data_IF_647108350481
#
_entry.id   IF_647108350481
#
_cell.length_a   1.000
_cell.length_b   1.000
_cell.length_c   1.000
_cell.angle_alpha   90.00
_cell.angle_beta   90.00
_cell.angle_gamma   90.00
#
_symmetry.space_group_name_H-M   'P 1'
#
loop_
_entity.id
_entity.type
_entity.pdbx_description
1 polymer ?
#
# COMPACT_ATOMS: atom_id res chain seq x y z
N UNK A 1 4.80 14.77 -8.83
CA UNK A 1 4.74 15.33 -7.53
C UNK A 1 3.85 14.82 -6.56
N UNK A 2 3.93 14.27 -5.60
CA UNK A 2 3.46 13.93 -5.01
C UNK A 2 2.53 15.24 -4.23
N UNK A 3 1.12 15.17 -3.96
CA UNK A 3 0.64 16.39 -3.22
C UNK A 3 0.72 16.40 -2.02
N UNK A 4 1.56 17.77 -1.43
CA UNK A 4 1.18 17.93 -0.05
C UNK A 4 0.40 18.32 0.29
N UNK A 5 -0.96 18.93 -0.53
CA UNK A 5 -1.80 19.43 0.63
C UNK A 5 -3.41 18.43 0.18
N UNK A 6 -3.70 17.48 0.69
CA UNK A 6 -4.89 16.79 0.28
C UNK A 6 -5.98 17.62 0.05
N UNK A 7 -6.78 17.64 -0.29
CA UNK A 7 -8.12 18.09 -0.94
C UNK A 7 -9.19 18.17 0.02
N UNK A 8 -9.71 19.04 0.61
CA UNK A 8 -10.77 18.65 2.16
C UNK A 8 -9.95 18.91 3.05
N UNK A 9 -8.70 19.18 3.42
CA UNK A 9 -8.39 19.15 5.09
C UNK A 9 -8.62 19.95 5.78
N UNK A 10 -8.76 21.45 5.53
CA UNK A 10 -9.24 22.37 6.32
C UNK A 10 -11.25 22.07 6.39
N UNK A 11 -11.76 21.60 5.22
CA UNK A 11 -13.35 21.00 5.63
C UNK A 11 -13.45 20.24 6.62
N UNK A 12 -12.98 19.34 6.47
CA UNK A 12 -12.95 18.12 7.47
C UNK A 12 -12.66 18.32 9.11
N UNK A 13 -11.97 19.01 8.98
CA UNK A 13 -11.65 19.92 10.93
C UNK A 13 -12.74 20.54 11.09
N UNK A 14 -13.35 21.10 9.75
CA UNK A 14 -14.17 22.24 10.56
C UNK A 14 -15.63 21.54 10.51
N UNK A 15 -15.90 21.10 9.88
CA UNK A 15 -17.42 19.58 9.90
C UNK A 15 -16.98 18.73 10.99
N UNK A 16 -16.42 18.34 11.42
CA UNK A 16 -15.86 17.41 12.88
C UNK A 16 -16.27 18.71 14.18
N UNK A 17 -15.13 20.09 13.64
CA UNK A 17 -15.48 20.65 14.88
C UNK A 17 -17.16 21.29 15.08
N UNK A 18 -17.67 21.89 14.41
CA UNK A 18 -19.32 22.18 14.21
C UNK A 18 -19.99 20.84 14.24
N UNK A 19 -20.27 20.30 13.79
CA UNK A 19 -20.86 18.73 14.30
C UNK A 19 -20.73 18.43 15.83
N UNK A 20 -19.61 18.16 16.62
CA UNK A 20 -19.48 18.08 17.88
C UNK A 20 -19.55 18.97 18.83
N UNK A 21 -19.67 20.34 18.37
CA UNK A 21 -19.98 21.41 19.21
C UNK A 21 -21.51 22.01 18.96
N UNK A 22 -22.26 21.67 17.83
CA UNK A 22 -23.13 21.20 17.06
C UNK A 22 -24.40 20.59 18.58
N UNK A 23 -23.24 19.07 18.32
CA UNK A 23 -23.85 17.86 19.15
C UNK A 23 -23.91 17.93 21.05
N UNK A 24 -22.61 19.00 21.29
CA UNK A 24 -22.95 19.20 22.88
C UNK A 24 -23.98 20.56 22.91
N UNK A 25 -24.29 21.32 22.11
CA UNK A 25 -25.09 22.45 22.86
C UNK A 25 -26.81 21.69 22.41
N UNK A 26 -26.97 20.99 21.29
CA UNK A 26 -28.45 20.59 21.22
C UNK A 26 -28.52 19.34 22.32
N UNK A 27 -27.50 18.81 23.02
CA UNK A 27 -27.85 17.59 24.12
C UNK A 27 -28.26 17.88 25.06
N UNK A 28 -27.29 19.34 25.19
CA UNK A 28 -27.28 20.17 26.88
C UNK A 28 -28.73 20.69 27.02
N UNK A 29 -29.71 21.29 25.81
CA UNK A 29 -30.36 21.99 25.63
C UNK A 29 -31.72 20.77 25.62
N UNK A 30 -31.71 20.08 25.17
CA UNK A 30 -32.64 18.72 25.29
C UNK A 30 -32.40 18.44 27.06
N UNK A 31 -31.50 17.94 27.81
CA UNK A 31 -31.07 18.01 28.63
C UNK A 31 -32.10 18.50 29.93
N UNK A 32 -31.24 19.64 29.55
CA UNK A 32 -31.93 21.12 30.69
C UNK A 32 -33.12 21.00 30.38
N UNK A 33 -34.24 20.94 29.09
CA UNK A 33 -35.44 20.94 28.47
C UNK A 33 -36.42 20.16 29.70
N UNK A 34 -35.79 18.61 29.20
CA UNK A 34 -36.46 17.77 30.20
C UNK A 34 -36.25 17.74 31.79
N UNK A 35 -35.38 18.01 31.96
CA UNK A 35 -34.87 18.31 33.59
C UNK A 35 -36.35 19.32 33.67
N UNK A 36 -35.86 20.45 33.84
CA UNK A 36 -37.24 21.41 34.27
C UNK A 36 -38.54 21.43 34.02
N UNK A 37 -38.48 20.48 32.69
CA UNK A 37 -40.24 19.99 32.91
C UNK A 37 -40.95 19.18 33.25
N UNK A 38 -39.70 17.66 33.74
CA UNK A 38 -39.66 17.20 35.40
C UNK A 38 -40.46 17.92 36.16
N UNK A 39 -39.23 18.71 36.74
CA UNK A 39 -39.36 19.82 38.02
C UNK A 39 -40.93 20.79 38.22
N UNK A 40 -41.29 21.20 36.87
CA UNK A 40 -42.33 22.17 37.02
C UNK A 40 -43.63 21.31 37.07
N UNK A 41 -43.95 20.04 36.36
CA UNK A 41 -44.81 19.35 35.84
C UNK A 41 -45.92 20.08 35.03
N UNK A 42 -45.95 21.37 34.61
CA UNK A 42 -46.80 21.47 33.82
C UNK A 42 -46.08 21.85 32.53
N UNK A 43 -45.05 22.19 32.41
CA UNK A 43 -44.42 22.12 30.92
C UNK A 43 -44.05 20.96 29.96
N UNK A 44 -44.81 20.00 30.42
CA UNK A 44 -44.80 19.15 29.43
C UNK A 44 -44.52 18.68 27.88
N UNK A 45 -45.88 19.96 27.53
CA UNK A 45 -46.03 20.30 26.13
C UNK A 45 -44.66 20.94 26.01
N UNK A 46 -44.18 21.45 26.34
CA UNK A 46 -43.15 22.42 26.40
C UNK A 46 -41.74 22.13 25.54
N UNK A 47 -40.98 20.80 26.60
CA UNK A 47 -40.50 19.88 27.01
C UNK A 47 -40.39 19.11 25.51
N UNK A 48 -41.97 18.54 24.65
CA UNK A 48 -41.83 17.91 23.83
C UNK A 48 -41.55 18.71 22.39
N UNK A 49 -41.99 20.38 22.40
CA UNK A 49 -41.85 20.77 21.31
C UNK A 49 -40.48 21.28 21.19
N UNK A 50 -39.58 21.56 22.22
CA UNK A 50 -38.07 21.47 22.04
C UNK A 50 -37.89 20.46 21.85
N UNK A 51 -37.61 18.92 22.00
CA UNK A 51 -36.97 17.60 21.03
C UNK A 51 -37.61 17.63 19.69
N UNK A 52 -39.10 18.29 19.21
CA UNK A 52 -39.14 17.87 17.74
C UNK A 52 -38.56 18.79 17.31
N UNK A 53 -38.23 19.62 17.44
CA UNK A 53 -37.45 20.97 16.85
C UNK A 53 -36.22 21.02 16.66
N UNK A 54 -35.53 19.98 17.89
CA UNK A 54 -34.28 19.89 18.03
C UNK A 54 -33.84 18.63 17.04
N UNK A 55 -34.84 17.73 17.33
CA UNK A 55 -34.25 16.17 16.57
C UNK A 55 -33.75 16.36 15.36
N UNK A 56 -34.27 17.22 14.44
CA UNK A 56 -33.80 17.31 13.17
C UNK A 56 -32.04 17.58 12.69
N UNK A 57 -31.94 18.82 13.80
CA UNK A 57 -30.46 19.62 14.31
C UNK A 57 -29.53 18.61 14.37
N UNK A 58 -30.06 17.58 15.70
CA UNK A 58 -29.24 16.81 16.05
C UNK A 58 -29.15 15.96 15.09
N UNK A 59 -29.97 14.92 14.22
CA UNK A 59 -29.31 14.50 13.01
C UNK A 59 -28.68 15.00 12.05
N UNK A 60 -28.84 16.06 11.42
CA UNK A 60 -27.43 16.97 10.79
C UNK A 60 -26.43 16.68 11.42
N UNK A 61 -26.20 17.66 13.03
CA UNK A 61 -24.65 17.39 13.73
C UNK A 61 -24.31 15.80 13.26
N UNK A 62 -25.21 14.96 13.58
CA UNK A 62 -24.28 13.77 13.83
C UNK A 62 -23.94 13.20 13.00
N UNK A 63 -24.31 13.22 11.17
CA UNK A 63 -24.03 13.62 10.12
C UNK A 63 -22.71 14.12 9.95
N UNK A 64 -22.81 15.30 9.80
CA UNK A 64 -21.60 16.19 10.10
C UNK A 64 -20.23 15.66 10.96
N UNK A 65 -20.48 15.14 11.88
CA UNK A 65 -19.62 14.23 13.10
C UNK A 65 -19.00 13.06 12.10
N UNK A 66 -20.08 12.53 11.75
CA UNK A 66 -19.55 10.99 11.34
C UNK A 66 -18.70 11.50 10.25
N UNK A 67 -19.15 12.01 8.81
CA UNK A 67 -18.42 12.28 7.67
C UNK A 67 -16.97 13.04 7.83
N UNK A 68 -16.89 14.14 9.09
CA UNK A 68 -15.53 14.93 9.59
C UNK A 68 -14.74 13.41 9.93
N UNK A 69 -15.46 12.95 10.67
CA UNK A 69 -14.67 11.86 11.51
C UNK A 69 -14.03 10.73 10.59
N UNK A 70 -14.43 10.60 9.53
CA UNK A 70 -14.45 9.78 8.51
C UNK A 70 -12.93 9.98 7.48
N UNK A 71 -13.48 11.48 7.27
CA UNK A 71 -11.96 11.85 6.34
C UNK A 71 -10.93 11.89 7.32
N UNK A 72 -11.16 12.54 8.43
CA UNK A 72 -9.94 12.83 9.21
C UNK A 72 -9.08 11.82 9.21
N UNK A 73 -9.86 10.61 9.50
CA UNK A 73 -9.25 9.29 9.48
C UNK A 73 -8.69 8.91 8.04
N UNK A 74 -8.85 9.33 7.36
CA UNK A 74 -8.77 8.72 6.16
C UNK A 74 -7.62 9.71 5.70
N UNK A 75 -7.52 11.10 6.22
CA UNK A 75 -6.40 12.31 6.06
C UNK A 75 -4.98 11.79 6.62
N UNK A 76 -5.55 11.03 8.07
CA UNK A 76 -4.20 10.73 8.77
C UNK A 76 -3.41 9.53 7.96
N UNK A 77 -4.76 8.04 7.49
CA UNK A 77 -3.90 7.11 7.03
C UNK A 77 -3.17 7.38 5.86
N UNK A 78 -3.59 8.39 5.12
CA UNK A 78 -2.99 9.52 3.97
C UNK A 78 -1.28 9.80 4.07
N UNK A 79 -1.71 10.42 5.53
CA UNK A 79 -0.13 10.90 6.18
C UNK A 79 0.78 10.08 6.58
N UNK A 80 0.43 8.59 6.40
CA UNK A 80 1.52 7.47 7.24
C UNK A 80 1.70 6.80 6.16
N UNK A 81 1.14 7.07 5.02
CA UNK A 81 1.35 6.32 3.69
C UNK A 81 3.00 7.76 3.33
N UNK A 82 2.51 8.78 3.04
CA UNK A 82 3.46 9.85 2.89
C UNK A 82 4.81 9.47 3.29
N UNK A 83 4.54 9.04 4.82
CA UNK A 83 5.63 8.54 5.71
C UNK A 83 6.68 7.89 5.29
N UNK A 84 5.60 6.57 5.04
CA UNK A 84 6.64 5.59 3.90
C UNK A 84 7.26 5.23 2.96
N UNK A 85 7.01 6.02 1.94
CA UNK A 85 6.95 6.72 0.80
C UNK A 85 8.40 7.67 1.11
N UNK A 86 8.71 8.57 1.86
CA UNK A 86 9.94 9.56 2.17
C UNK A 86 10.37 9.80 0.89
N UNK A 87 9.67 10.30 -0.21
CA UNK A 87 10.61 10.63 -1.10
C UNK A 87 10.36 9.62 -2.32
N UNK A 88 10.21 8.08 -1.92
CA UNK A 88 10.41 7.09 -2.78
C UNK A 88 9.39 7.18 -3.77
N UNK A 89 9.15 6.67 -5.08
CA UNK A 89 8.72 6.49 -5.94
C UNK A 89 7.89 5.83 -6.42
N UNK A 90 8.46 4.51 -5.47
CA UNK A 90 7.02 3.11 -5.45
C UNK A 90 7.27 2.50 -3.91
N UNK A 91 6.24 1.75 -3.63
CA UNK A 91 6.53 1.16 -2.27
C UNK A 91 5.85 0.24 -2.39
N UNK A 92 6.00 -1.11 -1.76
CA UNK A 92 5.37 -2.39 -1.63
C UNK A 92 4.06 -1.97 -0.87
N UNK A 93 2.81 -2.77 -1.09
CA UNK A 93 1.77 -2.54 -0.47
C UNK A 93 1.74 -3.42 1.20
N UNK A 94 2.59 -3.94 1.65
CA UNK A 94 2.86 -5.13 2.10
C UNK A 94 3.63 -3.96 2.98
N UNK A 95 4.78 -3.04 2.68
CA UNK A 95 4.82 -2.06 4.12
C UNK A 95 4.25 -1.21 4.30
N UNK A 96 3.33 -0.68 3.57
CA UNK A 96 2.50 0.29 3.78
C UNK A 96 1.48 -0.31 4.86
N UNK A 97 1.09 -1.87 4.76
CA UNK A 97 0.13 -2.89 5.20
C UNK A 97 0.35 -3.06 6.47
N UNK A 98 1.73 -3.12 6.96
CA UNK A 98 2.59 -3.08 8.28
C UNK A 98 2.78 -2.11 8.81
N UNK A 99 2.89 -0.83 8.19
CA UNK A 99 2.89 0.58 8.82
C UNK A 99 0.94 1.01 9.32
N UNK A 100 0.36 0.90 9.05
CA UNK A 100 -0.74 0.82 9.38
C UNK A 100 -1.32 0.16 10.35
N UNK A 101 -0.97 -1.05 10.23
CA UNK A 101 -1.41 -2.47 11.06
C UNK A 101 -2.63 -2.72 10.49
N UNK A 102 -2.88 -3.10 9.19
CA UNK A 102 -3.90 -3.23 8.32
C UNK A 102 -3.47 -4.54 7.07
N UNK A 103 -4.43 -5.34 7.07
CA UNK A 103 -4.31 -6.61 5.92
C UNK A 103 -4.25 -6.06 4.39
N UNK A 104 -3.11 -6.39 3.94
CA UNK A 104 -2.73 -6.10 2.17
C UNK A 104 -4.04 -5.48 1.15
N UNK A 105 -5.05 -6.17 1.49
CA UNK A 105 -6.67 -6.26 1.10
C UNK A 105 -7.05 -4.79 1.42
N UNK A 106 -6.84 -4.56 2.68
CA UNK A 106 -8.04 -3.59 2.96
C UNK A 106 -7.19 -2.19 2.90
N UNK A 107 -5.62 -1.86 2.35
CA UNK A 107 -4.74 -1.01 2.09
C UNK A 107 -4.53 -0.46 0.36
N UNK A 108 -5.06 -1.95 -0.37
CA UNK A 108 -5.19 -1.95 -1.89
C UNK A 108 -6.25 -1.03 -1.87
N UNK A 109 -7.37 -1.54 -1.27
CA UNK A 109 -8.73 -0.39 -1.19
C UNK A 109 -8.76 0.76 -0.85
N UNK A 110 -7.99 0.94 0.20
CA UNK A 110 -8.10 2.26 0.33
C UNK A 110 -7.08 3.11 -0.05
N UNK A 111 -5.93 2.81 -0.85
CA UNK A 111 -5.07 3.23 -1.83
C UNK A 111 -6.06 3.40 -2.60
N UNK A 112 -6.58 2.73 -3.69
CA UNK A 112 -7.35 2.65 -4.95
C UNK A 112 -8.31 3.79 -4.76
N UNK A 113 -9.13 4.18 -3.46
CA UNK A 113 -9.84 4.77 -3.62
C UNK A 113 -9.29 6.59 -3.32
N UNK A 114 -8.07 6.43 -2.92
CA UNK A 114 -7.16 7.14 -2.73
C UNK A 114 -6.72 7.70 -3.86
N UNK A 115 -6.56 7.15 -5.09
CA UNK A 115 -6.07 7.54 -6.47
C UNK A 115 -7.36 7.60 -7.23
N UNK A 116 -8.25 7.36 -6.98
CA UNK A 116 -9.57 7.80 -7.43
C UNK A 116 -10.14 9.33 -7.33
N UNK A 117 -10.17 9.62 -5.92
CA UNK A 117 -10.44 11.00 -5.13
C UNK A 117 -9.22 11.84 -5.09
N UNK A 118 -8.37 11.75 -6.32
CA UNK A 118 -7.02 12.82 -6.27
C UNK A 118 -6.18 12.80 -5.54
N UNK A 119 -6.12 11.96 -4.09
CA UNK A 119 -4.51 12.03 -3.52
C UNK A 119 -3.44 11.99 -3.87
N UNK A 120 -3.72 11.19 -4.94
CA UNK A 120 -2.23 10.74 -5.56
C UNK A 120 -2.50 10.80 -7.20
N UNK A 121 -2.44 12.27 -7.52
CA UNK A 121 -2.62 12.16 -9.30
C UNK A 121 -2.11 11.43 -10.05
N UNK A 122 -0.90 11.11 -10.19
CA UNK A 122 0.15 9.95 -10.83
C UNK A 122 0.01 9.34 -10.18
N UNK A 123 -0.93 8.68 -9.11
CA UNK A 123 -1.13 7.16 -8.64
C UNK A 123 -1.37 6.24 -9.36
N UNK A 124 -0.41 4.92 -9.60
CA UNK A 124 -0.76 3.74 -10.29
C UNK A 124 -0.25 2.14 -9.00
N UNK A 125 -1.63 0.86 -9.31
CA UNK A 125 -1.29 0.05 -8.76
C UNK A 125 -1.01 -1.01 -9.68
N UNK A 126 -0.15 -1.66 -9.09
CA UNK A 126 0.57 -3.22 -10.30
C UNK A 126 -0.46 -4.06 -9.79
N UNK A 127 -0.79 -4.53 -11.26
CA UNK A 127 -1.76 -5.69 -11.98
C UNK A 127 -1.83 -6.90 -10.74
N UNK A 128 -0.91 -7.39 -10.03
CA UNK A 128 -0.74 -8.06 -9.12
C UNK A 128 -1.08 -7.54 -8.07
N UNK A 129 -1.46 -6.06 -7.69
CA UNK A 129 -2.02 -5.57 -6.06
C UNK A 129 -0.41 -5.64 -5.34
N UNK A 130 0.85 -5.85 -6.06
CA UNK A 130 1.72 -5.37 -5.00
C UNK A 130 2.41 -4.32 -4.74
N UNK A 131 2.56 -3.52 -5.53
CA UNK A 131 2.95 -2.09 -5.45
C UNK A 131 2.36 -0.97 -5.96
N UNK A 132 2.40 -0.03 -5.12
CA UNK A 132 2.27 1.72 -5.34
C UNK A 132 3.01 2.08 -6.41
N UNK A 133 2.66 2.87 -7.22
CA UNK A 133 3.62 3.73 -8.23
C UNK A 133 3.26 5.20 -7.98
N UNK A 134 3.46 6.15 -7.63
CA UNK A 134 3.29 7.47 -7.22
C UNK A 134 3.53 8.48 -8.70
N UNK A 135 4.29 7.87 -9.50
CA UNK A 135 4.44 8.88 -10.84
C UNK A 135 3.81 8.18 -12.04
N UNK A 136 3.84 8.55 -13.46
CA UNK A 136 3.55 8.15 -14.04
C UNK A 136 4.88 7.57 -14.88
N UNK A 137 5.73 7.90 -14.68
CA UNK A 137 7.45 8.11 -14.95
C UNK A 137 7.68 6.47 -14.70
N UNK A 138 7.78 5.96 -13.85
CA UNK A 138 7.97 4.77 -12.84
C UNK A 138 6.81 3.80 -13.67
N UNK A 139 5.71 4.11 -13.51
CA UNK A 139 4.35 3.36 -14.28
C UNK A 139 4.65 2.60 -15.75
N UNK A 140 5.55 3.51 -16.41
CA UNK A 140 5.82 3.19 -17.67
C UNK A 140 7.29 2.88 -18.19
N UNK A 141 8.15 2.44 -17.07
CA UNK A 141 9.43 2.03 -16.89
C UNK A 141 8.65 0.63 -16.65
N UNK A 142 7.61 0.05 -15.52
CA UNK A 142 7.15 -0.96 -15.65
C UNK A 142 6.10 -1.50 -16.37
N UNK A 143 5.45 -0.98 -16.75
CA UNK A 143 4.72 -1.57 -18.35
C UNK A 143 5.71 -1.96 -19.14
N UNK A 144 6.88 -0.99 -19.56
CA UNK A 144 8.09 -1.95 -20.30
C UNK A 144 8.77 -2.78 -20.48
N UNK A 145 9.31 -2.81 -18.78
CA UNK A 145 10.20 -4.16 -17.91
C UNK A 145 8.84 -5.12 -18.26
N UNK A 146 7.73 -5.12 -17.78
CA UNK A 146 7.05 -6.22 -17.87
C UNK A 146 6.53 -6.37 -19.63
N UNK A 147 6.23 -5.86 -20.34
CA UNK A 147 6.37 -5.92 -21.95
C UNK A 147 7.82 -6.74 -22.48
N UNK A 148 9.06 -6.41 -22.36
CA UNK A 148 9.98 -7.05 -22.41
C UNK A 148 10.28 -8.44 -21.69
N UNK A 149 9.78 -8.82 -20.33
CA UNK A 149 9.81 -10.25 -19.63
C UNK A 149 8.91 -10.82 -20.47
N UNK A 150 7.19 -10.43 -21.03
CA UNK A 150 6.94 -11.25 -21.64
C UNK A 150 7.15 -11.69 -22.96
N UNK A 151 8.05 -10.95 -23.97
CA UNK A 151 8.58 -10.88 -24.62
C UNK A 151 9.63 -11.87 -24.94
N UNK A 152 10.20 -11.92 -23.83
CA UNK A 152 11.41 -13.26 -23.22
C UNK A 152 11.04 -14.33 -23.17
N UNK A 153 10.27 -14.52 -22.90
CA UNK A 153 8.67 -15.46 -22.52
C UNK A 153 8.39 -16.25 -23.51
N UNK A 154 8.02 -15.83 -24.90
CA UNK A 154 7.67 -15.58 -25.35
C UNK A 154 8.27 -16.33 -26.56
N UNK A 155 9.32 -15.69 -26.93
CA UNK A 155 10.83 -16.49 -27.37
C UNK A 155 11.75 -17.43 -26.61
N UNK A 156 11.22 -17.75 -25.36
CA UNK A 156 11.97 -18.81 -24.83
C UNK A 156 10.78 -20.16 -25.43
N UNK A 157 9.66 -19.95 -25.10
CA UNK A 157 8.65 -21.21 -25.81
C UNK A 157 8.71 -21.25 -27.31
N UNK A 158 9.12 -20.41 -28.20
CA UNK A 158 9.18 -20.78 -29.54
C UNK A 158 11.03 -21.28 -29.57
N UNK A 159 11.33 -21.08 -28.41
CA UNK A 159 13.21 -21.85 -29.07
C UNK A 159 12.53 -23.13 -28.37
N UNK A 160 12.03 -23.56 -27.56
CA UNK A 160 11.47 -25.20 -26.73
C UNK A 160 10.38 -25.76 -27.50
N UNK A 161 9.80 -25.31 -28.21
CA UNK A 161 9.10 -25.95 -29.22
C UNK A 161 10.12 -26.38 -30.59
N UNK A 162 11.06 -25.37 -31.25
CA UNK A 162 12.24 -25.81 -32.19
C UNK A 162 13.17 -26.92 -31.58
N UNK A 163 13.88 -26.84 -30.27
CA UNK A 163 14.27 -27.90 -29.81
C UNK A 163 13.97 -29.05 -29.02
N UNK A 164 12.02 -29.24 -29.30
CA UNK A 164 12.14 -30.67 -29.28
C UNK A 164 11.36 -31.34 -30.60
N UNK A 165 11.68 -30.67 -31.80
CA UNK A 165 11.63 -31.14 -33.03
C UNK A 165 12.69 -31.41 -34.09
N UNK A 166 13.99 -31.68 -33.88
CA UNK A 166 14.84 -31.85 -34.15
C UNK A 166 16.00 -33.08 -33.60
N UNK A 167 15.81 -33.95 -33.06
CA UNK A 167 16.85 -34.79 -32.46
C UNK A 167 17.45 -35.45 -34.19
N UNK A 168 16.68 -35.32 -35.05
CA UNK A 168 17.46 -36.09 -36.30
C UNK A 168 17.65 -35.43 -37.44
N UNK A 169 18.47 -34.36 -37.35
CA UNK A 169 18.69 -33.37 -38.26
C UNK A 169 21.03 -32.53 -38.11
N UNK A 170 20.66 -33.09 -36.76
CA UNK A 170 21.74 -32.33 -36.76
C UNK A 170 23.14 -32.45 -37.60
N UNK A 171 23.82 -32.33 -38.64
CA UNK A 171 25.18 -32.19 -39.52
C UNK A 171 26.10 -32.73 -38.56
N UNK A 172 27.38 -33.66 -39.17
CA UNK A 172 28.03 -34.04 -38.20
C UNK A 172 29.17 -33.27 -37.67
N UNK A 173 29.50 -31.91 -38.44
CA UNK A 173 29.94 -30.82 -37.97
C UNK A 173 29.29 -30.33 -36.97
N UNK A 174 28.34 -29.58 -37.00
CA UNK A 174 26.65 -29.18 -35.87
C UNK A 174 27.09 -30.45 -34.46
N UNK A 175 27.08 -31.56 -34.64
CA UNK A 175 27.10 -32.30 -33.64
C UNK A 175 28.17 -32.35 -32.94
N UNK A 176 29.74 -32.27 -33.24
CA UNK A 176 30.79 -32.12 -33.19
C UNK A 176 30.97 -31.10 -32.03
N UNK A 177 30.66 -29.72 -32.53
CA UNK A 177 30.62 -28.42 -32.49
C UNK A 177 29.62 -28.64 -30.84
N UNK A 178 28.74 -28.76 -31.19
CA UNK A 178 27.54 -28.74 -29.68
C UNK A 178 28.29 -30.03 -28.41
N UNK A 179 29.08 -30.82 -28.78
CA UNK A 179 29.75 -32.03 -28.19
C UNK A 179 30.83 -31.13 -27.32
N UNK A 180 31.75 -30.49 -28.06
CA UNK A 180 32.85 -29.39 -27.52
C UNK A 180 31.91 -28.49 -26.59
N UNK A 181 31.21 -27.79 -26.98
CA UNK A 181 29.90 -26.51 -26.34
C UNK A 181 30.23 -27.52 -24.87
N UNK A 182 29.31 -28.73 -24.91
CA UNK A 182 29.30 -29.25 -23.58
C UNK A 182 30.56 -29.67 -22.44
N UNK A 183 31.52 -30.61 -23.33
CA UNK A 183 32.63 -30.26 -22.76
C UNK A 183 33.65 -29.59 -22.53
N UNK A 184 33.39 -28.03 -22.82
CA UNK A 184 34.08 -27.28 -22.41
C UNK A 184 33.25 -26.45 -21.32
N UNK A 185 31.96 -26.46 -20.85
CA UNK A 185 31.00 -26.56 -20.04
C UNK A 185 31.05 -27.42 -18.21
N UNK A 186 31.21 -28.14 -18.76
CA UNK A 186 31.49 -29.22 -17.88
C UNK A 186 33.21 -28.94 -17.55
N UNK A 187 34.25 -28.90 -18.05
CA UNK A 187 35.37 -28.47 -17.67
C UNK A 187 35.50 -27.19 -16.58
N UNK A 188 34.42 -25.94 -17.11
CA UNK A 188 34.66 -24.83 -16.45
C UNK A 188 33.56 -25.01 -15.28
N UNK A 189 32.32 -26.08 -15.35
CA UNK A 189 31.66 -26.52 -13.89
C UNK A 189 33.04 -27.11 -12.75
N UNK A 190 33.59 -27.89 -13.17
CA UNK A 190 34.45 -28.42 -12.90
C UNK A 190 35.64 -27.64 -11.86
N UNK A 191 35.83 -26.62 -12.72
CA UNK A 191 37.16 -25.71 -11.69
C UNK A 191 36.38 -24.69 -11.08
N UNK A 192 35.12 -24.28 -11.35
CA UNK A 192 34.00 -23.64 -10.11
C UNK A 192 34.16 -24.55 -8.81
N UNK A 193 34.16 -26.13 -9.01
CA UNK A 193 33.82 -26.84 -8.02
C UNK A 193 35.24 -26.68 -7.19
N UNK A 194 36.53 -26.90 -8.07
CA UNK A 194 37.58 -27.16 -7.39
C UNK A 194 38.10 -25.26 -6.84
N UNK A 195 37.88 -24.29 -7.69
CA UNK A 195 38.04 -23.02 -6.90
C UNK A 195 37.26 -22.97 -5.54
N UNK A 196 35.90 -23.25 -5.77
CA UNK A 196 34.67 -23.21 -4.40
C UNK A 196 35.65 -24.47 -3.20
N UNK A 197 36.38 -25.62 -3.49
CA UNK A 197 36.72 -26.47 -2.18
C UNK A 197 38.35 -25.57 -1.95
N UNK A 198 38.23 -24.88 -2.93
CA UNK A 198 40.05 -23.88 -2.28
C UNK A 198 40.04 -22.95 -1.27
N UNK A 199 38.77 -22.54 -1.20
CA UNK A 199 38.10 -21.37 -0.64
C UNK A 199 38.17 -21.99 1.08
N UNK A 200 38.74 -21.70 2.09
CA UNK A 200 38.81 -21.89 3.40
C UNK A 200 37.81 -22.08 3.92
N UNK A 201 37.51 -22.50 5.17
CA UNK A 201 36.10 -22.47 5.53
C UNK A 201 35.78 -21.62 7.02
N UNK A 202 36.86 -20.58 6.60
CA UNK A 202 37.50 -19.31 7.82
C UNK A 202 36.79 -18.37 6.98
N UNK A 203 37.19 -18.23 5.70
CA UNK A 203 36.54 -17.17 4.77
C UNK A 203 35.29 -16.93 4.76
N UNK A 204 34.56 -17.90 4.69
CA UNK A 204 33.51 -18.15 4.85
C UNK A 204 32.74 -17.79 6.08
N UNK A 205 33.38 -17.93 7.04
CA UNK A 205 32.71 -17.14 8.63
C UNK A 205 32.80 -16.00 8.18
N UNK A 206 33.57 -15.13 7.69
CA UNK A 206 34.08 -13.64 7.72
C UNK A 206 32.70 -13.00 7.03
N UNK A 207 31.82 -13.57 6.35
CA UNK A 207 30.68 -12.80 5.52
C UNK A 207 29.29 -12.80 6.47
N UNK A 208 29.53 -13.82 7.37
CA UNK A 208 28.79 -14.03 8.51
C UNK A 208 28.71 -12.94 9.43
N UNK A 209 29.89 -12.55 9.84
CA UNK A 209 30.12 -11.49 11.07
C UNK A 209 29.57 -10.32 10.58
N UNK A 210 29.09 -9.57 9.52
CA UNK A 210 28.87 -8.57 9.36
C UNK A 210 27.83 -7.85 9.89
N UNK A 211 26.96 -8.99 10.43
CA UNK A 211 25.04 -8.26 10.59
C UNK A 211 25.68 -7.54 12.16
N UNK A 212 25.30 -5.98 11.96
CA UNK A 212 25.00 -5.11 12.66
C UNK A 212 24.24 -5.68 14.04
N UNK A 213 24.79 -6.22 15.55
CA UNK A 213 24.10 -6.66 16.15
C UNK A 213 23.90 -5.15 17.07
N UNK A 214 22.28 -4.71 17.00
CA UNK A 214 21.64 -3.42 17.74
C UNK A 214 22.17 -3.81 19.11
N UNK A 215 22.42 -2.60 20.02
CA UNK A 215 22.50 -2.85 20.68
C UNK A 215 21.03 -2.98 21.73
N UNK A 216 20.89 -3.73 22.70
CA UNK A 216 19.52 -3.63 23.62
C UNK A 216 19.60 -2.47 24.47
N UNK A 217 18.96 -1.05 24.21
CA UNK A 217 18.99 -0.58 25.46
C UNK A 217 18.29 -0.72 26.28
N UNK A 218 18.23 -1.90 27.66
CA UNK A 218 17.79 -1.59 29.03
C UNK A 218 17.80 -0.11 29.42
N UNK A 219 16.67 0.40 29.63
CA UNK A 219 16.43 1.39 30.84
C UNK A 219 15.13 1.65 30.61
#
# INVERSE_FOLDING_TARGET
>A
PVMVNPPGRVSSVLMMVFGYIGLGVTGTALITSWAVSAAIGRLFSAGVAVTIVSLPVLTVCIILAAAGTKTHRKLTRFRSYLEVLKGRTFCSLKELASRIGKTKRFVFKDVRKMIDEGYFPEGHLDEQKTCLMVTDQIYDQYLAAQAGMKQREAKAADSDSEVNGTSDGLTPDEQQRFNKIIADGEMYMQHIREANDAIPDTELSLIHISEPTRPISIA
#
